data_IF_701910708643
#
_entry.id   IF_701910708643
#
_cell.length_a   1.000
_cell.length_b   1.000
_cell.length_c   1.000
_cell.angle_alpha   90.00
_cell.angle_beta   90.00
_cell.angle_gamma   90.00
#
_symmetry.space_group_name_H-M   'P 1'
#
loop_
_entity.id
_entity.type
_entity.pdbx_description
1 polymer ?
#
# COMPACT_ATOMS: atom_id res chain seq x y z
N UNK A 1 39.76 11.72 -51.46
CA UNK A 1 38.38 12.11 -50.64
C UNK A 1 37.44 11.04 -50.11
N UNK A 2 37.43 9.94 -51.23
CA UNK A 2 36.64 9.29 -51.08
C UNK A 2 36.85 8.78 -49.25
N UNK A 3 38.29 8.19 -49.04
CA UNK A 3 38.70 7.66 -47.32
C UNK A 3 38.25 8.14 -46.17
N UNK A 4 38.17 9.67 -46.53
CA UNK A 4 38.09 10.66 -45.47
C UNK A 4 36.47 10.87 -44.96
N UNK A 5 35.84 10.43 -46.53
CA UNK A 5 34.17 10.21 -46.26
C UNK A 5 33.91 9.17 -45.56
N UNK A 6 34.44 8.38 -45.94
CA UNK A 6 34.15 6.66 -45.00
C UNK A 6 34.58 6.89 -43.86
N UNK A 7 35.37 7.69 -43.22
CA UNK A 7 35.93 7.82 -41.51
C UNK A 7 35.00 8.63 -40.72
N UNK A 8 34.84 9.96 -41.83
CA UNK A 8 33.61 10.49 -41.17
C UNK A 8 31.98 9.84 -40.74
N UNK A 9 31.64 9.21 -41.81
CA UNK A 9 30.56 8.06 -41.86
C UNK A 9 30.49 7.05 -40.56
N UNK A 10 31.91 6.47 -40.06
CA UNK A 10 31.89 5.42 -39.56
C UNK A 10 31.67 6.20 -38.14
N UNK A 11 32.59 7.22 -38.05
CA UNK A 11 32.39 7.70 -36.59
C UNK A 11 31.45 8.60 -36.60
N UNK A 12 30.30 9.19 -37.80
CA UNK A 12 28.89 9.22 -37.00
C UNK A 12 28.23 8.17 -36.35
N UNK A 13 28.43 6.61 -36.98
CA UNK A 13 27.18 5.26 -36.59
C UNK A 13 27.93 5.05 -35.18
N UNK A 14 29.24 5.47 -34.91
CA UNK A 14 29.70 4.77 -33.18
C UNK A 14 28.73 5.91 -32.48
N UNK A 15 28.73 7.01 -33.45
CA UNK A 15 28.08 8.05 -32.12
C UNK A 15 26.90 8.16 -31.81
N UNK A 16 25.99 7.46 -33.11
CA UNK A 16 25.02 7.42 -33.41
C UNK A 16 24.45 5.96 -32.54
N UNK A 17 25.04 5.05 -32.95
CA UNK A 17 24.84 3.66 -31.60
C UNK A 17 25.35 4.14 -30.16
N UNK A 18 26.01 4.37 -30.18
CA UNK A 18 26.66 5.45 -28.39
C UNK A 18 25.66 5.40 -27.72
N UNK A 19 24.82 6.11 -28.71
CA UNK A 19 23.63 7.48 -28.09
C UNK A 19 22.53 6.78 -27.66
N UNK A 20 22.50 5.63 -28.57
CA UNK A 20 20.88 4.53 -28.48
C UNK A 20 21.40 3.37 -27.22
N UNK A 21 22.06 3.01 -27.18
CA UNK A 21 23.54 2.44 -26.21
C UNK A 21 23.21 2.70 -25.07
N UNK A 22 23.31 4.20 -24.78
CA UNK A 22 23.15 5.07 -23.41
C UNK A 22 21.86 5.20 -23.38
N UNK A 23 20.88 5.37 -23.92
CA UNK A 23 19.60 5.82 -24.11
C UNK A 23 18.70 4.25 -23.48
N UNK A 24 19.16 3.31 -24.28
CA UNK A 24 18.47 1.97 -23.75
C UNK A 24 19.23 1.41 -22.09
N UNK A 25 20.75 1.66 -21.98
CA UNK A 25 20.95 1.66 -20.52
C UNK A 25 20.23 2.09 -19.46
N UNK A 26 19.80 3.62 -20.03
CA UNK A 26 19.02 4.48 -18.95
C UNK A 26 17.35 4.06 -18.43
N UNK A 27 16.64 3.33 -20.08
CA UNK A 27 15.63 2.79 -19.54
C UNK A 27 15.37 2.26 -18.56
N UNK A 28 16.18 0.80 -18.94
CA UNK A 28 17.03 -0.41 -17.73
C UNK A 28 16.63 -0.41 -16.33
N UNK A 29 17.45 0.86 -16.49
CA UNK A 29 18.30 1.62 -14.90
C UNK A 29 16.47 1.95 -14.84
N UNK A 30 15.59 2.84 -15.34
CA UNK A 30 14.63 3.18 -14.77
C UNK A 30 13.73 1.93 -14.50
N UNK A 31 13.54 0.95 -15.53
CA UNK A 31 12.58 0.18 -14.73
C UNK A 31 13.27 -1.05 -14.01
N UNK A 32 14.60 -0.78 -13.06
CA UNK A 32 14.97 -1.15 -12.12
C UNK A 32 14.75 -0.48 -10.86
N UNK A 33 15.43 1.20 -10.92
CA UNK A 33 14.24 1.67 -9.71
C UNK A 33 12.93 1.34 -9.87
N UNK A 34 12.05 2.00 -10.60
CA UNK A 34 10.42 1.11 -10.62
C UNK A 34 10.32 0.39 -9.72
N UNK A 35 11.11 -0.83 -9.94
CA UNK A 35 11.05 -2.32 -9.45
C UNK A 35 11.13 -1.82 -8.05
N UNK A 36 12.35 -1.51 -7.65
CA UNK A 36 12.88 -1.26 -6.16
C UNK A 36 11.86 -0.45 -5.26
N UNK A 37 11.40 0.87 -6.16
CA UNK A 37 10.58 1.72 -5.31
C UNK A 37 8.92 1.03 -4.77
N UNK A 38 8.26 0.17 -6.61
CA UNK A 38 7.60 -0.81 -6.02
C UNK A 38 7.86 -2.00 -4.62
N UNK A 39 8.90 -2.79 -4.63
CA UNK A 39 9.31 -3.49 -3.62
C UNK A 39 9.35 -3.08 -2.34
N UNK A 40 9.82 -1.82 -2.43
CA UNK A 40 9.74 -0.63 -0.90
C UNK A 40 8.31 -0.65 -0.35
N UNK A 41 7.40 -0.52 -1.36
CA UNK A 41 5.79 0.25 -0.98
C UNK A 41 5.40 -1.19 -0.36
N UNK A 42 5.35 -2.32 -1.44
CA UNK A 42 4.93 -3.46 -1.25
C UNK A 42 5.32 -4.04 0.35
N UNK A 43 6.63 -4.01 0.65
CA UNK A 43 7.25 -4.22 1.55
C UNK A 43 6.40 -3.88 3.13
N UNK A 44 6.46 -2.43 3.07
CA UNK A 44 6.31 -1.61 4.07
C UNK A 44 4.94 -0.38 4.21
N UNK A 45 4.17 -0.63 2.81
CA UNK A 45 3.17 0.50 2.83
C UNK A 45 1.51 -0.30 2.61
N UNK A 46 1.98 -1.81 2.33
CA UNK A 46 0.80 -2.41 1.81
C UNK A 46 -0.10 -3.22 3.54
N UNK A 47 -1.19 -2.86 3.39
CA UNK A 47 -1.94 -2.90 4.43
C UNK A 47 -2.38 -4.39 4.57
N UNK A 48 -2.17 -5.12 3.24
CA UNK A 48 -2.58 -6.63 3.40
C UNK A 48 -1.82 -7.44 4.46
N UNK A 49 -0.50 -6.57 4.50
CA UNK A 49 0.89 -7.42 5.41
C UNK A 49 0.63 -6.70 6.95
N UNK A 50 -0.16 -6.05 7.29
CA UNK A 50 -0.33 -5.63 9.00
C UNK A 50 -0.24 -6.50 9.56
N UNK A 51 0.22 -7.01 10.46
CA UNK A 51 0.00 -7.62 12.27
C UNK A 51 -0.83 -8.34 12.21
N UNK A 52 -1.27 -9.74 12.29
CA UNK A 52 -2.30 -9.93 12.72
C UNK A 52 -3.18 -9.62 14.20
N UNK A 53 -2.20 -9.65 14.62
CA UNK A 53 -2.59 -9.05 16.35
C UNK A 53 -3.57 -9.95 17.13
N UNK A 54 -4.28 -9.62 17.74
CA UNK A 54 -5.14 -10.32 19.33
C UNK A 54 -6.91 -9.36 18.57
N UNK A 55 -7.55 -10.27 19.07
CA UNK A 55 -8.92 -9.74 18.40
C UNK A 55 -9.37 -8.49 19.83
N UNK A 56 -9.65 -7.51 20.01
CA UNK A 56 -9.98 -7.18 21.16
C UNK A 56 -11.42 -6.56 20.80
N UNK A 57 -11.87 -6.47 20.01
CA UNK A 57 -13.19 -5.61 19.46
C UNK A 57 -14.05 -5.96 18.21
N UNK A 58 -15.40 -6.63 18.11
CA UNK A 58 -16.17 -6.95 17.18
C UNK A 58 -17.65 -6.18 16.82
N UNK A 59 -17.46 -5.46 16.11
CA UNK A 59 -19.46 -4.70 15.70
C UNK A 59 -19.47 -4.88 14.21
N UNK A 60 -21.20 -5.34 14.22
CA UNK A 60 -21.90 -5.08 13.42
C UNK A 60 -22.56 -4.08 12.72
N UNK A 61 -22.31 -3.35 11.35
CA UNK A 61 -23.54 -2.79 11.01
C UNK A 61 -24.65 -2.75 11.19
N UNK A 62 -25.76 -1.72 11.41
CA UNK A 62 -27.44 -1.67 11.79
C UNK A 62 -27.85 -2.87 10.75
N UNK A 63 -27.69 -2.43 9.63
CA UNK A 63 -28.47 -3.43 8.50
C UNK A 63 -27.43 -4.93 8.14
N UNK A 64 -26.62 -5.52 9.33
CA UNK A 64 -26.32 -6.19 8.98
C UNK A 64 -24.96 -7.04 7.51
N UNK A 65 -24.79 -5.57 6.74
CA UNK A 65 -23.97 -6.20 5.48
C UNK A 65 -22.80 -6.17 6.06
N UNK A 66 -22.19 -5.95 7.27
CA UNK A 66 -21.00 -5.63 7.05
C UNK A 66 -20.15 -5.87 8.87
N UNK A 67 -19.60 -6.48 9.10
CA UNK A 67 -18.97 -6.57 10.25
C UNK A 67 -17.09 -6.02 10.30
N UNK A 68 -17.00 -5.34 11.51
CA UNK A 68 -15.75 -5.00 11.63
C UNK A 68 -15.06 -5.64 12.70
N UNK A 69 -14.11 -6.11 12.64
CA UNK A 69 -13.03 -7.05 13.69
C UNK A 69 -12.08 -6.19 13.79
N UNK A 70 -11.52 -5.79 15.30
CA UNK A 70 -10.35 -4.91 15.27
C UNK A 70 -9.55 -5.51 16.14
N UNK A 71 -8.15 -5.49 15.87
CA UNK A 71 -7.29 -6.33 16.86
C UNK A 71 -6.04 -5.80 17.37
N UNK A 72 -5.56 -5.89 18.69
CA UNK A 72 -4.36 -5.25 18.70
C UNK A 72 -3.02 -5.55 18.41
N UNK A 73 -2.10 -5.02 17.74
CA UNK A 73 -0.69 -5.66 18.01
C UNK A 73 0.12 -5.08 18.56
N UNK A 74 1.34 -6.25 18.82
CA UNK A 74 2.46 -5.73 19.35
C UNK A 74 3.54 -5.55 18.73
N UNK A 75 4.27 -5.10 18.27
CA UNK A 75 6.29 -4.85 17.75
C UNK A 75 7.06 -5.85 18.66
N UNK A 76 6.76 -5.64 20.03
CA UNK A 76 7.68 -6.41 20.92
C UNK A 76 7.87 -5.25 22.18
N UNK A 77 8.66 -5.76 23.06
CA UNK A 77 9.07 -5.04 24.27
C UNK A 77 9.80 -3.72 24.43
N UNK A 78 9.80 -3.36 23.22
CA UNK A 78 10.32 -1.86 22.85
C UNK A 78 9.27 -0.99 22.71
N UNK A 79 8.29 -1.44 21.59
CA UNK A 79 7.24 -1.23 20.47
C UNK A 79 6.01 -0.71 21.10
N UNK A 80 5.07 0.37 21.02
CA UNK A 80 3.83 0.86 21.15
C UNK A 80 3.09 0.20 20.47
N UNK A 81 1.82 -0.70 21.06
CA UNK A 81 0.88 -1.19 20.53
C UNK A 81 0.41 -0.52 19.07
N UNK A 82 -0.54 -1.10 18.14
CA UNK A 82 -1.23 -0.47 17.07
C UNK A 82 -2.62 -1.31 16.85
N UNK A 83 -3.64 -0.38 16.35
CA UNK A 83 -5.06 -1.35 15.94
C UNK A 83 -5.11 -1.18 14.82
N UNK A 84 -5.08 -2.31 13.91
CA UNK A 84 -6.03 -2.48 12.82
C UNK A 84 -7.53 -2.97 12.91
N UNK A 85 -8.25 -2.57 11.82
CA UNK A 85 -9.50 -3.17 11.55
C UNK A 85 -9.67 -3.65 10.30
N UNK A 86 -10.35 -4.85 10.09
CA UNK A 86 -10.65 -5.66 8.77
C UNK A 86 -12.20 -5.20 8.50
N UNK A 87 -12.54 -5.41 7.94
CA UNK A 87 -14.02 -5.53 7.30
C UNK A 87 -14.31 -6.77 6.58
N UNK A 88 -15.38 -6.96 7.28
CA UNK A 88 -16.07 -8.52 6.35
C UNK A 88 -17.74 -8.11 6.11
N UNK A 89 -17.58 -8.39 4.39
CA UNK A 89 -19.04 -8.14 4.03
C UNK A 89 -19.80 -9.39 3.78
N UNK A 90 -21.04 -9.46 4.82
CA UNK A 90 -21.62 -10.76 5.17
C UNK A 90 -22.03 -11.24 4.29
N UNK A 91 -23.17 -10.47 2.89
CA UNK A 91 -23.63 -11.46 2.01
C UNK A 91 -22.94 -11.41 0.93
N UNK A 92 -21.47 -11.31 0.94
CA UNK A 92 -20.87 -11.98 -0.19
C UNK A 92 -19.64 -12.66 -0.32
N UNK A 93 -19.32 -13.63 -0.61
CA UNK A 93 -18.05 -14.31 -0.50
C UNK A 93 -16.66 -13.77 -0.54
N UNK A 94 -16.89 -12.56 -0.96
CA UNK A 94 -15.93 -10.76 -0.74
C UNK A 94 -14.55 -11.71 0.17
N UNK A 95 -13.26 -11.53 -0.15
CA UNK A 95 -12.39 -11.15 1.06
C UNK A 95 -12.23 -10.36 1.84
N UNK A 96 -11.66 -10.43 3.14
CA UNK A 96 -11.45 -9.70 4.12
C UNK A 96 -10.97 -8.02 3.77
N UNK A 97 -11.37 -7.16 3.94
CA UNK A 97 -10.17 -6.11 4.00
C UNK A 97 -9.74 -5.22 5.10
N UNK A 98 -8.19 -4.69 5.37
CA UNK A 98 -7.78 -4.05 6.34
C UNK A 98 -8.39 -2.27 6.11
N UNK A 99 -9.32 -1.69 6.98
CA UNK A 99 -9.58 -0.11 6.65
C UNK A 99 -9.23 0.63 7.85
N UNK A 100 -8.52 -0.21 8.65
CA UNK A 100 -8.09 0.78 9.41
C UNK A 100 -6.75 0.73 9.67
N UNK A 101 -5.81 1.01 10.25
CA UNK A 101 -4.08 1.13 11.35
C UNK A 101 -3.75 2.32 11.61
N UNK A 102 -3.99 2.05 12.87
CA UNK A 102 -2.93 3.18 13.44
C UNK A 102 -2.61 2.87 14.69
N UNK A 103 -1.18 3.66 15.25
CA UNK A 103 -0.30 3.74 16.02
C UNK A 103 -0.31 4.37 17.00
N UNK A 104 0.45 3.37 18.54
CA UNK A 104 0.23 4.29 19.77
C UNK A 104 -1.47 3.59 19.95
N UNK A 105 -1.85 3.02 19.98
CA UNK A 105 -3.27 2.67 20.32
C UNK A 105 -3.25 1.03 20.67
N UNK A 106 -4.00 0.72 21.59
CA UNK A 106 -4.78 -0.62 22.77
C UNK A 106 -5.92 -0.71 22.48
N UNK A 107 -6.59 0.24 22.26
CA UNK A 107 -8.14 -0.04 22.35
C UNK A 107 -9.09 0.15 21.00
N UNK A 108 -10.00 0.07 21.06
CA UNK A 108 -10.66 -0.03 19.40
C UNK A 108 -12.32 0.33 19.96
N UNK A 109 -12.49 1.62 19.66
CA UNK A 109 -13.88 2.08 20.09
C UNK A 109 -14.82 2.41 18.27
N UNK A 110 -15.58 1.02 17.97
CA UNK A 110 -16.09 1.21 17.26
C UNK A 110 -17.95 1.86 17.15
N UNK A 111 -18.08 2.75 16.67
CA UNK A 111 -19.40 3.51 16.63
C UNK A 111 -20.21 3.91 15.25
N UNK A 112 -20.79 3.11 14.78
CA UNK A 112 -21.57 2.87 13.66
C UNK A 112 -22.88 4.16 13.55
N UNK A 113 -22.66 5.33 12.40
CA UNK A 113 -23.12 6.61 12.15
C UNK A 113 -24.37 5.99 11.47
N UNK A 114 -23.91 5.40 10.79
CA UNK A 114 -25.14 4.42 9.66
C UNK A 114 -25.05 3.41 9.07
N UNK A 115 -25.14 2.62 8.05
CA UNK A 115 -25.17 1.28 7.57
C UNK A 115 -23.94 1.24 6.54
N UNK A 116 -23.16 2.38 6.34
CA UNK A 116 -21.87 2.74 5.45
C UNK A 116 -21.36 3.77 6.14
N UNK A 117 -21.13 4.09 6.95
CA UNK A 117 -20.26 5.15 7.34
C UNK A 117 -20.01 4.68 9.00
N UNK A 118 -19.12 4.28 9.95
CA UNK A 118 -18.15 4.08 10.55
C UNK A 118 -16.96 5.16 11.80
N UNK A 119 -17.48 5.13 12.29
CA UNK A 119 -16.37 5.92 13.47
C UNK A 119 -15.58 5.01 13.99
N UNK A 120 -14.13 5.02 14.10
CA UNK A 120 -12.98 3.89 14.90
C UNK A 120 -11.91 4.61 15.55
N UNK A 121 -11.62 4.68 16.86
CA UNK A 121 -11.36 5.70 17.21
C UNK A 121 -11.44 7.13 17.17
N UNK A 122 -11.45 7.66 16.64
CA UNK A 122 -12.10 9.31 16.33
C UNK A 122 -11.87 9.40 14.34
N UNK A 123 -11.83 8.31 13.46
CA UNK A 123 -11.55 8.23 12.11
C UNK A 123 -13.05 8.31 11.77
N UNK A 124 -13.32 8.42 11.00
CA UNK A 124 -15.07 8.52 10.22
C UNK A 124 -14.46 7.85 8.85
N UNK A 125 -14.87 6.59 8.58
CA UNK A 125 -14.89 5.63 7.27
C UNK A 125 -15.87 5.41 6.53
N UNK A 126 -16.09 6.01 4.94
CA UNK A 126 -17.24 5.70 4.27
C UNK A 126 -17.16 3.96 3.81
N UNK A 127 -17.83 3.18 3.93
CA UNK A 127 -17.40 1.45 3.93
C UNK A 127 -17.90 1.60 2.48
N UNK A 128 -17.84 0.51 1.35
CA UNK A 128 -16.56 -0.62 1.81
C UNK A 128 -14.93 0.13 1.21
N UNK A 129 -14.84 1.34 1.02
CA UNK A 129 -14.01 1.88 0.04
C UNK A 129 -13.19 2.47 0.71
N UNK A 130 -13.60 3.64 1.68
CA UNK A 130 -12.72 4.21 2.85
C UNK A 130 -12.06 3.00 3.64
N UNK A 131 -10.30 4.10 3.86
CA UNK A 131 -9.49 3.32 4.88
C UNK A 131 -8.76 4.40 5.29
N UNK A 132 -8.36 4.37 6.52
CA UNK A 132 -7.24 4.95 7.49
C UNK A 132 -6.17 4.23 7.37
N UNK A 133 -4.69 4.56 7.02
CA UNK A 133 -3.61 4.48 7.58
C UNK A 133 -2.91 5.54 7.48
N UNK A 134 -2.19 5.50 9.47
CA UNK A 134 -1.42 6.51 9.73
C UNK A 134 -0.12 6.84 9.12
N UNK A 135 0.25 5.66 8.54
CA UNK A 135 1.70 5.71 7.75
C UNK A 135 1.43 7.13 6.28
N UNK A 136 0.00 6.97 5.80
CA UNK A 136 -0.07 8.12 5.13
C UNK A 136 -0.61 9.48 5.03
N UNK A 137 -0.83 9.69 6.42
CA UNK A 137 -1.48 10.85 7.05
C UNK A 137 -0.13 11.98 7.28
#
# INVERSE_FOLDING_TARGET
MEHLNDDQNITYEIKRTKKYVLKFLLSIGLLFISLICYGIYWAFFDMNRLPTGELIEQSNSPNGKYTINAYVSSGGATTDFAVRAELIANKSAKKKKNIYWNYREESAYIVWIDDDNVKINGHVLRLPNEKFDFRRE
#
